data_IF_102396701327
#
_entry.id   IF_102396701327
#
_cell.length_a   1.000
_cell.length_b   1.000
_cell.length_c   1.000
_cell.angle_alpha   90.00
_cell.angle_beta   90.00
_cell.angle_gamma   90.00
#
_symmetry.space_group_name_H-M   'P 1'
#
loop_
_entity.id
_entity.type
_entity.pdbx_description
1 polymer ?
#
# COMPACT_ATOMS: atom_id res chain seq x y z
N UNK A 1 -47.87 -79.46 -7.24
CA UNK A 1 -49.28 -79.09 -6.75
C UNK A 1 -48.35 -77.96 -6.28
N UNK A 2 -48.13 -77.05 -6.11
CA UNK A 2 -48.46 -75.73 -7.38
C UNK A 2 -47.78 -74.80 -7.47
N UNK A 3 -47.05 -73.86 -8.95
CA UNK A 3 -46.88 -73.07 -9.40
C UNK A 3 -46.16 -71.77 -8.63
N UNK A 4 -45.13 -71.27 -9.39
CA UNK A 4 -44.39 -70.99 -10.95
C UNK A 4 -44.83 -69.65 -10.76
N UNK A 5 -44.58 -68.67 -11.26
CA UNK A 5 -44.18 -67.21 -11.92
C UNK A 5 -42.70 -66.74 -12.42
N UNK A 6 -42.29 -67.31 -13.52
CA UNK A 6 -41.07 -66.51 -13.91
C UNK A 6 -41.86 -65.87 -15.34
N UNK A 7 -41.08 -64.69 -15.30
CA UNK A 7 -40.60 -63.33 -16.30
C UNK A 7 -39.59 -62.30 -16.02
N UNK A 8 -38.48 -62.66 -17.17
CA UNK A 8 -38.54 -62.14 -17.88
C UNK A 8 -38.12 -60.61 -18.16
N UNK A 9 -37.33 -59.34 -18.64
CA UNK A 9 -36.97 -60.06 -19.89
C UNK A 9 -35.50 -58.66 -19.53
N UNK A 10 -34.27 -59.23 -19.96
CA UNK A 10 -33.39 -58.32 -20.75
C UNK A 10 -33.39 -56.70 -21.11
N UNK A 11 -32.15 -56.35 -20.18
CA UNK A 11 -31.41 -55.55 -21.66
C UNK A 11 -31.55 -53.54 -21.68
N UNK A 12 -30.61 -52.72 -20.65
CA UNK A 12 -29.98 -51.82 -21.82
C UNK A 12 -28.89 -51.14 -20.94
N UNK A 13 -28.14 -51.38 -21.89
CA UNK A 13 -26.52 -50.21 -21.38
C UNK A 13 -26.91 -48.65 -21.44
N UNK A 14 -26.74 -47.67 -20.30
CA UNK A 14 -26.53 -46.35 -20.29
C UNK A 14 -25.51 -46.02 -20.51
N UNK A 15 -25.56 -44.87 -21.66
CA UNK A 15 -24.62 -43.97 -22.34
C UNK A 15 -24.21 -43.03 -21.32
N UNK A 16 -22.72 -42.79 -21.27
CA UNK A 16 -22.08 -41.63 -20.74
C UNK A 16 -22.69 -40.54 -21.12
N UNK A 17 -23.60 -39.20 -20.64
CA UNK A 17 -23.94 -37.72 -20.40
C UNK A 17 -23.77 -36.76 -19.54
N UNK A 18 -22.47 -35.80 -20.34
CA UNK A 18 -22.20 -35.04 -19.22
C UNK A 18 -23.22 -33.88 -18.69
N UNK A 19 -23.48 -34.02 -17.47
CA UNK A 19 -24.38 -33.16 -16.51
C UNK A 19 -23.30 -32.51 -15.20
N UNK A 20 -23.19 -31.31 -15.87
CA UNK A 20 -22.93 -30.10 -14.96
C UNK A 20 -23.62 -30.51 -13.15
N UNK A 21 -22.67 -30.32 -12.17
CA UNK A 21 -22.84 -30.69 -10.95
C UNK A 21 -24.07 -29.45 -10.89
N UNK A 22 -25.58 -29.44 -10.69
CA UNK A 22 -26.31 -28.26 -10.52
C UNK A 22 -26.00 -28.36 -8.98
N UNK A 23 -25.60 -27.18 -8.72
CA UNK A 23 -25.69 -26.73 -7.22
C UNK A 23 -27.01 -27.07 -6.58
N UNK A 24 -27.08 -27.64 -5.51
CA UNK A 24 -28.13 -28.08 -5.08
C UNK A 24 -28.78 -26.44 -4.32
N UNK A 25 -29.54 -26.60 -4.87
CA UNK A 25 -30.09 -24.70 -4.34
C UNK A 25 -30.53 -24.86 -2.89
N UNK A 26 -30.48 -25.63 -1.90
CA UNK A 26 -30.09 -25.93 -0.15
C UNK A 26 -29.02 -25.22 0.16
N UNK A 27 -28.08 -24.31 -0.67
CA UNK A 27 -26.70 -23.61 0.06
C UNK A 27 -27.08 -22.28 -0.25
N UNK A 28 -27.87 -21.85 -1.46
CA UNK A 28 -28.60 -20.47 -1.41
C UNK A 28 -28.97 -19.48 -0.10
N UNK A 29 -29.88 -20.58 0.54
CA UNK A 29 -30.84 -20.17 2.08
C UNK A 29 -29.71 -19.91 2.92
N UNK A 30 -28.51 -20.38 3.22
CA UNK A 30 -27.19 -19.45 3.65
C UNK A 30 -27.09 -17.87 3.67
N UNK A 31 -27.24 -17.48 2.01
CA UNK A 31 -27.10 -16.03 2.18
C UNK A 31 -28.09 -14.87 2.50
N UNK A 32 -29.36 -15.62 2.51
CA UNK A 32 -30.02 -14.74 2.90
C UNK A 32 -30.04 -13.98 4.23
N UNK A 33 -29.41 -14.43 5.19
CA UNK A 33 -29.02 -13.07 6.07
C UNK A 33 -27.44 -12.52 6.15
N UNK A 34 -26.60 -12.67 5.15
CA UNK A 34 -25.75 -11.47 4.94
C UNK A 34 -26.60 -10.51 4.45
N UNK A 35 -26.68 -9.46 5.04
CA UNK A 35 -27.08 -7.78 4.27
C UNK A 35 -26.14 -7.45 3.77
N UNK A 36 -26.10 -7.68 2.34
CA UNK A 36 -24.84 -7.27 1.51
C UNK A 36 -25.02 -5.71 1.49
N UNK A 37 -25.80 -5.00 1.68
CA UNK A 37 -25.75 -4.04 2.05
C UNK A 37 -25.02 -3.23 3.18
N UNK A 38 -25.20 -4.41 4.33
CA UNK A 38 -24.05 -3.70 5.48
C UNK A 38 -22.66 -4.90 5.14
N UNK A 39 -22.39 -5.67 4.13
CA UNK A 39 -20.61 -5.75 4.13
C UNK A 39 -20.12 -4.96 2.98
N UNK A 40 -21.31 -4.32 2.10
CA UNK A 40 -20.79 -3.71 0.88
C UNK A 40 -20.25 -2.05 1.98
N UNK A 41 -21.37 -1.72 2.68
CA UNK A 41 -21.26 -0.68 3.56
C UNK A 41 -19.56 -0.79 4.66
N UNK A 42 -19.49 -1.99 4.83
CA UNK A 42 -18.36 -1.96 6.12
C UNK A 42 -16.98 -2.47 5.17
N UNK A 43 -17.31 -3.13 3.57
CA UNK A 43 -16.12 -2.47 2.61
C UNK A 43 -15.84 -1.71 2.29
N UNK A 44 -16.73 -0.68 1.89
CA UNK A 44 -16.50 0.91 1.32
C UNK A 44 -16.23 1.85 2.50
N UNK A 45 -16.32 1.62 4.38
CA UNK A 45 -15.72 2.66 5.04
C UNK A 45 -14.69 1.57 5.60
N UNK A 46 -13.99 0.47 4.83
CA UNK A 46 -12.42 0.26 5.20
C UNK A 46 -11.31 0.16 4.06
N UNK A 47 -12.09 0.69 2.79
CA UNK A 47 -11.25 1.06 1.81
C UNK A 47 -10.81 2.41 2.29
N UNK A 48 -9.40 2.62 2.95
CA UNK A 48 -8.91 3.60 2.96
C UNK A 48 -8.54 4.76 1.69
N UNK A 49 -9.10 6.09 1.83
CA UNK A 49 -9.05 6.77 0.50
C UNK A 49 -8.26 6.55 -0.37
N UNK A 50 -7.77 6.51 -1.60
CA UNK A 50 -6.85 6.49 -2.44
C UNK A 50 -5.95 8.14 -2.12
N UNK A 51 -5.22 7.58 -1.58
CA UNK A 51 -4.40 9.00 -0.98
C UNK A 51 -3.15 9.46 -2.00
N UNK A 52 -3.37 10.49 -2.52
CA UNK A 52 -2.08 10.48 -3.22
C UNK A 52 -0.99 10.61 -2.49
N UNK A 53 0.11 10.08 -3.41
CA UNK A 53 1.41 9.69 -2.98
C UNK A 53 2.48 10.30 -4.20
N UNK A 54 3.73 10.08 -3.36
CA UNK A 54 4.91 10.63 -4.21
C UNK A 54 5.46 8.88 -4.29
N UNK A 55 5.43 8.97 -6.05
CA UNK A 55 6.13 7.60 -6.57
C UNK A 55 7.50 7.85 -7.13
N UNK A 56 8.24 7.02 -7.37
CA UNK A 56 9.24 6.76 -8.03
C UNK A 56 9.56 5.77 -9.11
N UNK A 57 10.02 6.16 -10.03
CA UNK A 57 9.43 5.20 -11.34
C UNK A 57 10.84 4.72 -10.89
N UNK A 58 11.46 3.21 -11.24
CA UNK A 58 12.86 2.64 -11.89
C UNK A 58 13.24 2.45 -12.47
N UNK A 59 14.10 2.87 -13.14
CA UNK A 59 14.60 2.82 -14.71
C UNK A 59 15.82 1.94 -14.23
N UNK A 60 16.13 1.14 -14.92
CA UNK A 60 17.07 -0.09 -14.97
C UNK A 60 17.98 1.01 -15.79
N UNK A 61 18.03 1.90 -16.80
CA UNK A 61 19.02 2.58 -17.76
C UNK A 61 19.33 3.91 -17.01
N UNK A 62 19.13 3.64 -15.43
CA UNK A 62 19.09 5.34 -14.72
C UNK A 62 18.28 6.57 -15.44
N UNK A 63 18.16 7.51 -14.60
CA UNK A 63 16.82 8.13 -14.93
C UNK A 63 15.51 8.10 -14.32
N UNK A 64 16.07 7.38 -13.15
CA UNK A 64 14.48 7.22 -12.09
C UNK A 64 13.74 8.96 -11.92
N UNK A 65 12.80 8.62 -11.83
CA UNK A 65 11.88 9.61 -12.14
C UNK A 65 11.22 9.55 -11.03
N UNK A 66 10.45 10.99 -10.14
CA UNK A 66 9.85 11.18 -9.44
C UNK A 66 8.92 11.77 -9.77
N UNK A 67 7.03 11.27 -9.41
CA UNK A 67 6.06 11.55 -9.99
C UNK A 67 4.95 11.59 -8.48
N UNK A 68 4.12 12.34 -8.67
CA UNK A 68 3.04 12.32 -7.77
C UNK A 68 1.64 11.82 -8.59
N UNK A 69 1.45 10.54 -7.90
CA UNK A 69 0.48 9.45 -8.06
C UNK A 69 -0.90 10.05 -7.47
N UNK A 70 -1.88 10.45 -7.58
CA UNK A 70 -3.68 10.53 -7.53
C UNK A 70 -4.30 9.38 -7.10
N UNK A 71 -4.15 8.15 -7.79
CA UNK A 71 -4.80 6.77 -7.71
C UNK A 71 -5.43 6.83 -8.99
N UNK A 72 -6.18 5.67 -9.27
CA UNK A 72 -6.84 5.44 -10.42
C UNK A 72 -7.95 6.18 -10.59
N UNK A 73 -8.29 6.83 -11.95
CA UNK A 73 -9.45 8.00 -12.13
C UNK A 73 -9.79 7.09 -13.06
N UNK A 74 -11.25 7.06 -13.25
CA UNK A 74 -12.39 6.42 -14.08
C UNK A 74 -12.30 8.01 -15.59
N UNK A 75 -11.71 8.99 -15.39
CA UNK A 75 -11.73 10.04 -16.18
C UNK A 75 -10.27 9.78 -17.22
N UNK A 76 -10.35 9.15 -18.28
CA UNK A 76 -9.36 9.06 -19.43
C UNK A 76 -8.51 10.18 -20.19
N UNK A 77 -8.93 11.24 -20.04
CA UNK A 77 -8.31 13.01 -19.91
C UNK A 77 -7.38 13.33 -19.03
N UNK A 78 -7.34 13.11 -17.53
CA UNK A 78 -6.78 13.00 -16.40
C UNK A 78 -5.50 12.61 -16.43
N UNK A 79 -4.43 13.03 -16.31
CA UNK A 79 -3.40 12.18 -16.34
C UNK A 79 -3.15 12.08 -14.32
N UNK A 80 -3.75 10.55 -14.21
CA UNK A 80 -2.98 10.56 -12.65
C UNK A 80 -2.04 10.56 -12.26
N UNK A 81 -0.64 10.78 -12.87
CA UNK A 81 0.82 11.26 -12.35
C UNK A 81 1.02 12.34 -13.12
N UNK A 82 1.28 13.47 -11.88
CA UNK A 82 2.09 14.59 -11.92
C UNK A 82 3.30 14.72 -12.04
N UNK A 83 4.58 14.92 -12.75
CA UNK A 83 5.58 14.88 -12.78
C UNK A 83 6.38 15.49 -11.87
N UNK A 84 7.15 15.53 -11.03
CA UNK A 84 7.69 15.86 -10.00
C UNK A 84 9.19 16.82 -10.61
N UNK A 85 9.20 18.06 -10.98
CA UNK A 85 10.35 18.78 -11.91
C UNK A 85 11.68 18.32 -10.92
N UNK A 86 12.45 18.09 -11.82
CA UNK A 86 14.17 17.92 -11.23
C UNK A 86 14.00 16.60 -10.60
N UNK A 87 12.93 15.95 -9.77
CA UNK A 87 12.98 14.98 -9.14
C UNK A 87 13.18 15.60 -7.92
N UNK A 88 12.78 16.94 -7.83
CA UNK A 88 13.20 17.74 -6.38
C UNK A 88 11.36 18.26 -5.84
N UNK A 89 10.90 17.97 -4.96
CA UNK A 89 9.73 18.12 -3.98
C UNK A 89 10.00 18.70 -2.54
N UNK A 90 9.34 19.34 -2.52
CA UNK A 90 9.69 20.48 -0.76
C UNK A 90 7.89 19.92 0.15
N UNK A 91 7.92 20.10 0.97
CA UNK A 91 7.10 19.94 1.97
C UNK A 91 7.84 19.41 3.44
N UNK A 92 5.98 19.68 4.31
CA UNK A 92 6.05 20.04 5.78
C UNK A 92 6.39 18.47 6.34
N UNK A 93 6.70 17.65 6.93
CA UNK A 93 6.45 16.07 7.10
C UNK A 93 5.69 16.50 8.84
N UNK A 94 4.49 16.32 8.14
CA UNK A 94 3.32 16.42 9.70
C UNK A 94 3.12 15.27 10.16
N UNK A 95 3.55 13.75 9.74
CA UNK A 95 3.61 12.24 10.27
C UNK A 95 4.43 11.75 9.60
N UNK A 96 5.26 10.86 10.56
CA UNK A 96 6.20 9.43 9.87
C UNK A 96 5.76 8.31 10.85
N UNK A 97 5.72 7.39 9.96
CA UNK A 97 5.26 5.84 10.89
C UNK A 97 6.54 5.00 10.07
N UNK A 98 7.14 3.92 10.89
CA UNK A 98 7.66 2.96 10.40
C UNK A 98 6.74 1.71 10.35
N UNK A 99 6.73 1.53 8.48
CA UNK A 99 6.26 0.32 8.55
C UNK A 99 6.34 -1.17 7.41
N UNK A 100 6.43 -2.14 8.35
CA UNK A 100 6.78 -2.92 7.88
C UNK A 100 5.79 -3.96 7.68
N UNK A 101 5.58 -4.66 6.12
CA UNK A 101 5.00 -6.15 5.68
C UNK A 101 5.49 -7.05 5.06
N UNK A 102 5.40 -8.25 4.83
CA UNK A 102 5.72 -9.21 4.09
C UNK A 102 4.66 -9.64 2.80
N UNK A 103 4.43 -9.45 1.73
CA UNK A 103 3.39 -9.32 0.81
C UNK A 103 3.99 -10.04 -0.06
N UNK A 104 3.30 -11.51 -0.74
CA UNK A 104 3.35 -11.97 -1.60
C UNK A 104 3.06 -11.96 -3.18
N UNK A 105 2.86 -12.19 -3.73
CA UNK A 105 2.49 -11.19 -5.62
C UNK A 105 1.15 -12.29 -5.43
N UNK A 106 0.22 -11.84 -6.21
CA UNK A 106 -1.10 -12.16 -6.14
C UNK A 106 -2.05 -12.18 -4.68
N UNK A 107 -1.71 -12.13 -3.38
CA UNK A 107 -1.85 -11.93 -2.46
C UNK A 107 -2.82 -10.03 -2.55
N UNK A 108 -3.84 -10.49 -1.70
CA UNK A 108 -4.58 -9.13 -2.03
C UNK A 108 -4.25 -8.61 -0.02
N UNK A 109 -3.62 -9.16 0.78
CA UNK A 109 -3.40 -9.10 2.33
C UNK A 109 -2.30 -9.73 2.43
N UNK A 110 -1.32 -9.14 3.48
CA UNK A 110 -0.02 -8.97 3.42
C UNK A 110 0.20 -10.20 4.38
N UNK A 111 0.81 -11.38 4.75
CA UNK A 111 1.28 -12.23 5.49
C UNK A 111 1.28 -11.84 6.74
N UNK A 112 1.92 -10.71 7.07
CA UNK A 112 2.42 -10.08 7.97
C UNK A 112 2.39 -8.42 7.73
N UNK A 113 1.92 -7.62 9.19
CA UNK A 113 2.28 -6.55 8.83
C UNK A 113 2.18 -5.58 10.10
N UNK A 114 3.05 -4.75 10.47
CA UNK A 114 3.16 -4.02 11.27
C UNK A 114 3.45 -2.52 11.12
N UNK A 115 2.97 -1.69 12.25
CA UNK A 115 2.91 0.24 12.18
C UNK A 115 3.49 0.16 13.57
N UNK A 116 4.86 0.92 13.18
CA UNK A 116 5.62 1.66 14.47
C UNK A 116 6.05 0.27 15.36
N UNK A 117 5.86 -0.80 14.66
CA UNK A 117 6.50 -2.21 15.84
C UNK A 117 5.53 -2.76 16.31
N UNK A 118 3.90 -2.78 15.83
CA UNK A 118 3.07 -2.98 16.55
C UNK A 118 1.91 -3.65 15.31
N UNK A 119 2.48 -4.97 15.65
CA UNK A 119 1.38 -6.41 14.89
C UNK A 119 -0.03 -5.39 14.51
N UNK A 120 -0.35 -5.70 13.19
CA UNK A 120 -1.69 -5.22 12.64
C UNK A 120 -2.67 -6.10 11.72
N UNK A 121 -1.26 -7.35 11.39
CA UNK A 121 -1.90 -8.76 10.99
C UNK A 121 -2.41 -9.45 11.61
N UNK A 122 -3.29 -10.71 10.81
CA UNK A 122 -4.01 -11.78 12.16
C UNK A 122 -3.18 -12.31 12.83
N UNK A 123 -3.27 -13.17 14.05
CA UNK A 123 -2.59 -13.89 14.91
C UNK A 123 -1.99 -14.81 14.50
N UNK A 124 -0.53 -14.53 15.47
CA UNK A 124 0.52 -16.09 14.52
C UNK A 124 1.22 -15.36 13.63
N UNK A 125 0.97 -14.03 13.07
CA UNK A 125 1.35 -13.67 11.83
C UNK A 125 3.25 -13.36 12.07
N UNK A 126 3.23 -13.12 13.44
CA UNK A 126 4.50 -12.87 14.30
C UNK A 126 5.78 -14.00 13.71
N UNK A 127 4.94 -15.13 13.38
CA UNK A 127 6.30 -15.80 12.69
C UNK A 127 7.08 -15.75 11.33
N UNK A 128 6.43 -14.60 10.58
CA UNK A 128 6.89 -13.78 9.07
C UNK A 128 7.50 -12.39 9.76
N UNK A 129 7.97 -11.97 10.46
CA UNK A 129 8.43 -10.86 11.31
C UNK A 129 10.04 -11.12 10.30
N UNK A 130 10.65 -11.41 10.64
CA UNK A 130 12.02 -11.50 10.08
C UNK A 130 12.23 -11.27 8.65
N UNK A 131 11.37 -12.16 7.66
CA UNK A 131 10.95 -11.77 6.72
C UNK A 131 10.61 -10.46 5.84
N UNK A 132 9.55 -9.47 7.25
CA UNK A 132 9.29 -8.62 6.37
C UNK A 132 10.06 -7.37 6.19
N UNK A 133 9.39 -6.38 5.27
CA UNK A 133 10.36 -5.34 4.78
C UNK A 133 9.63 -4.02 5.88
N UNK A 134 11.22 -3.04 6.00
CA UNK A 134 10.81 -2.16 6.84
C UNK A 134 10.71 -1.01 5.92
N UNK A 135 9.94 0.01 6.17
CA UNK A 135 9.89 1.54 5.04
C UNK A 135 9.45 2.58 6.17
N UNK A 136 9.50 3.87 5.96
CA UNK A 136 9.37 4.53 6.26
C UNK A 136 8.50 5.36 5.85
N UNK A 137 6.94 5.52 6.16
CA UNK A 137 5.92 5.99 5.38
C UNK A 137 5.67 7.35 5.87
N UNK A 138 6.16 8.85 5.26
CA UNK A 138 5.47 10.20 5.80
C UNK A 138 4.84 10.59 4.96
N UNK A 139 3.79 10.99 5.58
CA UNK A 139 2.84 12.29 5.28
C UNK A 139 3.23 13.67 5.26
N UNK A 140 3.21 13.87 4.27
CA UNK A 140 3.59 15.12 3.85
C UNK A 140 3.05 16.24 3.30
N UNK A 141 2.56 17.20 3.55
CA UNK A 141 2.20 18.65 3.22
C UNK A 141 2.57 19.51 2.31
N UNK A 142 2.68 19.43 1.20
CA UNK A 142 3.15 19.91 -0.35
C UNK A 142 2.53 21.13 -0.76
N UNK A 143 2.69 22.04 -1.02
CA UNK A 143 1.75 22.83 -1.85
C UNK A 143 2.10 23.12 -3.99
N UNK A 144 1.34 22.42 -4.12
CA UNK A 144 1.21 21.91 -5.23
C UNK A 144 0.01 23.12 -6.29
N UNK A 145 0.40 23.80 -6.70
CA UNK A 145 -0.26 25.08 -7.94
C UNK A 145 -0.51 26.02 -5.92
N UNK A 146 0.00 26.35 -5.42
CA UNK A 146 -0.50 27.25 -4.42
C UNK A 146 -1.26 26.53 -3.28
N UNK A 147 -1.84 25.25 -3.49
CA UNK A 147 -2.98 24.72 -2.97
C UNK A 147 -1.74 23.57 -1.88
N UNK A 148 -2.35 23.65 -0.60
CA UNK A 148 -1.87 22.80 0.42
C UNK A 148 -2.52 21.01 -0.19
N UNK A 149 -1.78 20.30 -0.26
CA UNK A 149 -2.10 19.05 -0.70
C UNK A 149 -1.48 18.20 0.08
N UNK A 150 -1.65 17.11 1.44
CA UNK A 150 -1.29 15.91 1.92
C UNK A 150 -1.17 14.75 1.05
N UNK A 151 0.09 14.50 1.30
CA UNK A 151 0.72 13.42 0.58
C UNK A 151 1.39 12.00 0.82
N UNK A 152 1.37 11.03 0.72
CA UNK A 152 2.19 9.87 1.39
C UNK A 152 3.11 9.88 0.48
N UNK A 153 4.20 9.53 1.38
CA UNK A 153 5.67 9.09 0.75
C UNK A 153 6.68 7.99 1.60
N UNK A 154 7.12 7.02 0.33
CA UNK A 154 7.53 5.81 1.36
C UNK A 154 8.67 5.77 1.01
N UNK A 155 9.67 6.25 1.96
CA UNK A 155 11.08 5.89 2.01
C UNK A 155 11.33 4.01 1.62
N UNK A 156 11.56 4.16 0.62
CA UNK A 156 12.45 2.44 0.28
C UNK A 156 13.86 2.19 1.67
N UNK A 157 14.58 1.60 1.97
CA UNK A 157 15.36 1.04 2.62
C UNK A 157 16.64 1.85 2.50
N UNK A 158 17.04 2.12 1.67
CA UNK A 158 18.25 2.88 0.68
C UNK A 158 18.02 4.29 0.89
N UNK A 159 16.99 4.75 1.28
CA UNK A 159 16.33 6.35 1.57
C UNK A 159 15.96 6.26 3.82
N UNK A 160 15.71 5.16 4.14
CA UNK A 160 16.06 5.59 5.40
C UNK A 160 16.42 6.32 6.09
N UNK A 161 18.12 6.06 6.05
CA UNK A 161 19.19 6.57 6.74
C UNK A 161 18.98 7.87 6.11
N UNK A 162 18.71 8.40 5.30
CA UNK A 162 18.85 10.00 4.99
C UNK A 162 17.86 10.66 5.82
N UNK A 163 16.79 10.13 5.66
CA UNK A 163 15.37 10.34 6.92
C UNK A 163 16.08 10.64 8.34
N UNK A 164 16.26 9.27 8.70
CA UNK A 164 16.72 9.41 10.00
C UNK A 164 18.01 10.36 10.77
N UNK A 165 18.94 10.60 9.86
CA UNK A 165 20.04 11.25 9.72
C UNK A 165 19.49 12.92 9.74
N UNK A 166 18.59 13.16 8.90
CA UNK A 166 17.78 14.46 8.94
C UNK A 166 17.13 14.89 10.27
N UNK A 167 16.25 13.64 10.90
CA UNK A 167 15.64 14.07 11.70
C UNK A 167 16.49 13.80 13.16
N UNK A 168 17.61 13.69 13.27
CA UNK A 168 18.57 13.66 14.30
C UNK A 168 19.23 14.84 13.83
N UNK A 169 19.83 15.38 13.11
CA UNK A 169 20.23 17.00 12.71
C UNK A 169 18.95 17.63 13.08
N UNK A 170 17.89 17.97 12.89
CA UNK A 170 17.22 18.88 13.53
C UNK A 170 17.08 18.49 15.33
N UNK A 171 17.23 17.19 16.00
CA UNK A 171 17.18 17.26 16.84
C UNK A 171 17.68 17.80 17.95
N UNK A 172 19.12 17.63 17.22
CA UNK A 172 20.62 18.37 17.64
C UNK A 172 20.02 20.24 17.65
N UNK A 173 19.37 20.33 16.73
CA UNK A 173 19.11 22.00 16.71
C UNK A 173 18.16 22.23 17.54
N UNK A 174 17.28 21.14 17.86
CA UNK A 174 16.03 21.30 19.35
C UNK A 174 14.74 21.82 18.27
N UNK A 175 14.62 21.30 16.79
CA UNK A 175 13.48 21.87 15.90
C UNK A 175 13.01 20.27 15.57
N UNK A 176 11.48 20.05 15.76
CA UNK A 176 10.96 18.90 15.10
C UNK A 176 11.29 19.12 13.72
N UNK A 177 10.61 17.89 12.99
CA UNK A 177 10.81 18.46 11.64
C UNK A 177 9.42 18.57 10.85
N UNK A 178 8.19 18.87 11.98
CA UNK A 178 6.99 19.54 11.33
C UNK A 178 7.58 20.87 11.33
N UNK A 179 8.79 21.83 11.69
CA UNK A 179 8.54 22.87 12.16
C UNK A 179 9.78 23.61 10.85
N UNK A 180 10.18 22.39 10.02
CA UNK A 180 10.78 22.82 8.57
C UNK A 180 10.07 22.42 7.32
N UNK A 181 10.37 23.32 6.56
CA UNK A 181 9.83 22.99 5.13
C UNK A 181 11.23 21.53 4.91
N UNK A 182 11.02 20.46 4.07
CA UNK A 182 12.12 19.40 3.98
C UNK A 182 11.78 19.51 2.22
N UNK A 183 13.17 19.57 2.00
CA UNK A 183 13.39 19.44 0.98
C UNK A 183 13.72 17.54 0.62
N UNK A 184 12.94 17.05 -0.89
CA UNK A 184 13.73 16.05 -1.00
C UNK A 184 14.36 15.67 -2.37
N UNK A 185 15.03 14.62 -2.73
CA UNK A 185 16.00 14.82 -3.86
C UNK A 185 16.20 13.18 -3.84
N UNK A 186 15.53 12.70 -5.26
CA UNK A 186 16.10 11.83 -5.69
C UNK A 186 17.43 11.38 -6.49
N UNK A 187 18.36 11.24 -6.11
CA UNK A 187 20.02 10.76 -6.41
C UNK A 187 19.74 9.24 -7.42
N UNK A 188 20.41 9.26 -8.53
CA UNK A 188 20.66 7.87 -9.31
C UNK A 188 21.90 7.77 -8.59
N UNK A 189 21.92 6.64 -7.81
CA UNK A 189 23.42 6.13 -7.82
C UNK A 189 23.50 4.64 -8.44
N UNK A 190 25.04 4.91 -8.59
CA UNK A 190 25.20 3.81 -9.33
C UNK A 190 26.51 3.18 -9.02
N UNK A 191 27.25 1.86 -8.73
CA UNK A 191 28.03 1.30 -7.95
C UNK A 191 28.12 0.20 -8.81
N UNK A 192 29.33 -0.30 -9.08
CA UNK A 192 29.41 -1.63 -10.23
C UNK A 192 28.70 -1.64 -11.67
N UNK A 193 28.29 -2.64 -11.12
CA UNK A 193 26.86 -3.09 -12.10
C UNK A 193 25.47 -3.00 -11.57
N UNK A 194 25.43 -2.02 -10.03
CA UNK A 194 24.12 -2.40 -9.50
C UNK A 194 23.99 -0.68 -9.80
N UNK A 195 22.61 -0.49 -9.82
CA UNK A 195 22.03 0.86 -9.51
C UNK A 195 20.80 1.39 -9.34
N UNK A 196 20.51 2.05 -8.92
CA UNK A 196 19.11 2.33 -7.56
C UNK A 196 18.81 3.87 -7.55
N UNK A 197 17.74 4.42 -6.95
CA UNK A 197 17.51 5.51 -6.45
C UNK A 197 17.45 5.81 -4.80
N UNK A 198 18.01 6.90 -4.49
CA UNK A 198 17.99 6.45 -2.84
C UNK A 198 17.34 8.38 -2.97
N UNK A 199 16.60 9.01 -1.64
CA UNK A 199 16.40 9.58 -1.51
C UNK A 199 16.86 10.46 -0.82
N UNK A 200 16.94 11.91 -1.07
CA UNK A 200 18.15 12.28 0.22
C UNK A 200 17.23 13.64 0.63
N UNK A 201 17.44 13.84 2.33
CA UNK A 201 16.65 14.96 2.89
C UNK A 201 17.31 16.00 3.03
N UNK A 202 17.10 17.88 2.81
CA UNK A 202 18.17 18.53 3.88
C UNK A 202 16.53 19.90 3.67
N UNK A 203 17.04 20.55 5.10
CA UNK A 203 16.62 21.26 5.45
C UNK A 203 16.59 22.34 4.26
N UNK A 204 15.11 23.03 3.19
CA UNK A 204 14.90 23.82 2.39
C UNK A 204 14.65 25.20 3.54
N UNK A 205 13.68 25.53 4.39
CA UNK A 205 13.94 26.67 5.57
C UNK A 205 12.72 26.27 6.54
N UNK A 206 12.33 27.12 7.38
CA UNK A 206 11.52 27.59 8.36
C UNK A 206 10.30 26.98 8.12
N UNK A 207 9.44 26.42 8.79
CA UNK A 207 7.46 27.13 8.25
C UNK A 207 7.59 28.54 8.74
N UNK A 208 6.29 29.17 8.10
CA UNK A 208 5.96 30.30 8.59
C UNK A 208 4.77 29.92 9.92
N UNK A 209 4.58 30.50 10.59
CA UNK A 209 3.03 30.34 11.75
C UNK A 209 1.46 29.76 10.71
N UNK A 210 1.53 30.21 9.66
CA UNK A 210 0.53 29.78 9.22
C UNK A 210 0.28 28.49 8.28
N UNK A 211 1.81 28.08 7.74
CA UNK A 211 1.95 26.93 7.28
C UNK A 211 1.94 25.82 8.47
N UNK A 212 2.98 26.13 10.07
CA UNK A 212 2.58 25.35 10.72
C UNK A 212 1.44 24.89 11.89
N UNK A 213 0.10 25.98 11.35
CA UNK A 213 -0.92 26.04 11.76
C UNK A 213 -1.84 24.87 11.04
N UNK A 214 -1.90 24.87 10.04
CA UNK A 214 -2.14 23.83 8.81
C UNK A 214 -1.55 22.59 8.80
N UNK A 215 -0.04 22.58 9.44
CA UNK A 215 0.35 21.21 9.51
C UNK A 215 0.26 20.45 10.86
N UNK A 216 -0.15 21.42 12.05
CA UNK A 216 -0.87 20.65 13.14
C UNK A 216 -2.16 20.09 13.14
N UNK A 217 -2.83 20.59 12.71
CA UNK A 217 -4.40 20.21 11.78
C UNK A 217 -4.39 19.33 11.95
N UNK A 218 -3.77 18.75 10.78
CA UNK A 218 -3.06 17.72 10.00
C UNK A 218 -2.72 16.44 10.18
N UNK A 219 -2.13 16.92 11.34
CA UNK A 219 -0.67 15.79 11.82
C UNK A 219 -2.03 14.80 13.06
N UNK A 220 -2.86 15.69 13.61
CA UNK A 220 -4.13 15.27 14.60
C UNK A 220 -5.14 14.26 13.58
N UNK A 221 -5.22 14.67 12.66
CA UNK A 221 -6.14 13.94 11.38
C UNK A 221 -5.09 12.39 11.35
N UNK A 222 -4.31 12.86 10.85
CA UNK A 222 -3.76 11.92 10.11
C UNK A 222 -3.20 10.46 11.21
N UNK A 223 -3.20 11.30 12.25
CA UNK A 223 -2.80 10.01 13.66
C UNK A 223 -4.11 9.36 13.86
N UNK A 224 -5.79 10.16 13.57
CA UNK A 224 -6.23 8.93 13.72
C UNK A 224 -6.89 8.07 12.96
N UNK A 225 -6.70 8.61 11.45
CA UNK A 225 -6.88 8.25 10.20
C UNK A 225 -6.40 7.14 9.45
N UNK A 226 -4.99 7.06 9.82
CA UNK A 226 -4.14 5.87 9.03
C UNK A 226 -3.07 5.25 9.95
N UNK A 227 -4.22 4.00 9.99
CA UNK A 227 -3.92 3.27 10.72
C UNK A 227 -3.43 1.75 10.29
N UNK A 228 -3.65 2.18 8.70
CA UNK A 228 -3.68 0.75 8.05
C UNK A 228 -2.22 0.61 6.61
N UNK A 229 -2.06 -0.55 6.40
CA UNK A 229 -0.66 -0.76 5.90
C UNK A 229 -1.78 -0.92 4.51
N UNK A 230 -1.43 -0.43 3.46
CA UNK A 230 -2.14 -1.25 1.72
C UNK A 230 -1.27 -1.32 0.98
N UNK A 231 -1.23 -1.83 -0.25
CA UNK A 231 -0.12 -2.63 -0.82
C UNK A 231 0.53 -1.63 -1.60
N UNK A 232 -0.15 -0.26 -2.19
CA UNK A 232 0.12 0.40 -2.19
C UNK A 232 1.66 1.31 -1.54
N UNK A 233 1.96 0.71 0.04
CA UNK A 233 2.91 0.68 0.79
C UNK A 233 4.24 -0.02 0.21
N UNK A 234 3.77 -1.15 -0.38
CA UNK A 234 4.70 -1.77 -0.78
C UNK A 234 4.91 -2.71 -2.15
N UNK A 235 4.73 -1.28 -3.04
CA UNK A 235 4.56 -1.43 -4.58
C UNK A 235 6.01 -0.92 -5.03
N UNK A 236 7.16 -0.91 -4.19
CA UNK A 236 8.56 -0.82 -5.38
C UNK A 236 8.70 -2.12 -5.37
N UNK A 237 9.83 -2.16 -6.87
CA UNK A 237 10.44 -3.67 -7.22
C UNK A 237 11.35 -4.22 -6.30
N UNK A 238 10.90 -5.20 -6.08
CA UNK A 238 11.23 -6.57 -5.09
C UNK A 238 10.41 -6.30 -3.95
N UNK A 239 9.70 -5.32 -3.35
CA UNK A 239 8.89 -5.40 -2.29
C UNK A 239 8.10 -6.71 -2.17
N UNK A 240 7.15 -7.69 -3.02
CA UNK A 240 6.80 -8.17 -3.19
C UNK A 240 7.42 -10.04 -3.16
N UNK A 241 7.29 -11.01 -2.61
CA UNK A 241 7.83 -11.65 -2.71
C UNK A 241 7.37 -13.09 -3.92
N UNK A 242 7.84 -13.47 -4.94
CA UNK A 242 7.22 -14.26 -5.89
C UNK A 242 6.75 -15.58 -5.27
N UNK A 243 5.78 -15.97 -6.05
CA UNK A 243 4.90 -17.22 -5.27
C UNK A 243 5.77 -18.52 -5.09
N UNK A 244 7.26 -18.27 -6.17
CA UNK A 244 8.03 -19.60 -6.24
C UNK A 244 9.00 -19.50 -5.25
N UNK A 245 9.57 -18.28 -4.24
CA UNK A 245 10.09 -17.90 -3.28
C UNK A 245 9.96 -18.75 -2.26
N UNK A 246 8.29 -19.54 -1.98
CA UNK A 246 8.25 -19.83 -0.49
C UNK A 246 8.40 -21.22 -0.63
#
# INVERSE_FOLDING_TARGET
MTKATNNGSAVARKPGSNESGIIVLDEIHQLDNIDIDTEVATMVENIPPSLVRIRIDHSPSGRHRMFIDSGESYDPENDDQVDVPNNVFTGIVVYSQTVSALWVEGEQIPRYSAIDGKVTSGVGSEIHAAQAKDKVRLFVLTFLNSKPLLVVFNLSPTSIKHWRNHVQRLARSKAPAIAVITRFSLDDIQRNSYRWAEVNCSVERVVSQEELDVAMSLRDECRQTFGVISDQDFDDPGDRLKEEDN
#
